data_IF_444948552409
#
_entry.id   IF_444948552409
#
_cell.length_a   1.000
_cell.length_b   1.000
_cell.length_c   1.000
_cell.angle_alpha   90.00
_cell.angle_beta   90.00
_cell.angle_gamma   90.00
#
_symmetry.space_group_name_H-M   'P 1'
#
loop_
_entity.id
_entity.type
_entity.pdbx_description
1 polymer ?
#
# COMPACT_ATOMS: atom_id res chain seq x y z
N UNK A 1 -35.73 32.88 27.30
CA UNK A 1 -35.92 31.78 26.19
C UNK A 1 -34.66 32.51 25.02
N UNK A 2 -33.67 32.44 24.92
CA UNK A 2 -32.12 32.91 24.80
C UNK A 2 -32.14 32.81 23.23
N UNK A 3 -32.00 34.15 22.50
CA UNK A 3 -31.74 34.47 21.40
C UNK A 3 -30.49 33.93 21.35
N UNK A 4 -30.17 32.89 20.23
CA UNK A 4 -28.44 32.68 20.10
C UNK A 4 -28.41 33.34 19.07
N UNK A 5 -26.92 34.62 19.07
CA UNK A 5 -26.61 35.37 18.18
C UNK A 5 -25.83 34.51 16.74
N UNK A 6 -26.43 33.80 15.90
CA UNK A 6 -25.90 33.35 15.16
C UNK A 6 -24.83 33.90 13.85
N UNK A 7 -23.73 34.23 14.22
CA UNK A 7 -22.50 34.47 13.39
C UNK A 7 -22.31 33.49 12.23
N UNK A 8 -22.41 34.50 11.01
CA UNK A 8 -22.13 33.47 9.68
C UNK A 8 -20.83 34.21 8.96
N UNK A 9 -20.19 33.35 8.78
CA UNK A 9 -18.60 33.49 7.82
C UNK A 9 -18.20 32.43 6.76
N UNK A 10 -17.56 32.92 5.38
CA UNK A 10 -17.42 32.37 4.40
C UNK A 10 -16.22 31.60 4.86
N UNK A 11 -15.95 30.67 4.66
CA UNK A 11 -15.42 29.53 4.97
C UNK A 11 -14.63 29.12 3.16
N UNK A 12 -13.85 29.61 2.50
CA UNK A 12 -13.08 29.06 1.38
C UNK A 12 -12.06 28.15 1.83
N UNK A 13 -11.86 27.10 0.78
CA UNK A 13 -11.22 26.03 1.05
C UNK A 13 -10.33 26.37 -0.55
N UNK A 14 -9.05 26.20 -0.62
CA UNK A 14 -8.42 26.10 -1.23
C UNK A 14 -7.15 24.90 -1.41
N UNK A 15 -7.23 23.96 -2.62
CA UNK A 15 -6.22 23.17 -2.53
C UNK A 15 -4.79 23.40 -3.22
N UNK A 16 -4.10 23.38 -2.61
CA UNK A 16 -2.98 24.07 -3.13
C UNK A 16 -2.55 23.69 -4.05
N UNK A 17 -2.62 22.68 -4.48
CA UNK A 17 -2.13 21.75 -5.80
C UNK A 17 -3.14 21.25 -6.65
N UNK A 18 -4.41 22.38 -6.98
CA UNK A 18 -5.65 22.00 -8.13
C UNK A 18 -5.27 22.79 -9.15
N UNK A 19 -4.49 23.90 -9.21
CA UNK A 19 -4.32 24.33 -10.72
C UNK A 19 -4.10 23.36 -11.16
N UNK A 20 -2.47 22.54 -10.70
CA UNK A 20 -2.03 21.19 -11.42
C UNK A 20 -2.80 19.43 -11.48
N UNK A 21 -3.26 19.28 -12.49
CA UNK A 21 -4.11 18.18 -12.65
C UNK A 21 -3.17 16.65 -12.38
N UNK A 22 -1.60 16.81 -12.68
CA UNK A 22 -0.53 16.05 -12.07
C UNK A 22 -0.74 15.75 -10.75
N UNK A 23 -0.43 16.67 -9.75
CA UNK A 23 -1.04 16.72 -8.24
C UNK A 23 -1.64 16.28 -7.50
N UNK A 24 -2.96 16.75 -8.15
CA UNK A 24 -4.47 15.78 -7.85
C UNK A 24 -4.41 14.24 -8.16
N UNK A 25 -3.54 14.17 -9.07
CA UNK A 25 -3.65 12.43 -9.75
C UNK A 25 -2.04 11.60 -8.98
N UNK A 26 -1.35 12.47 -8.60
CA UNK A 26 -0.50 11.63 -7.03
C UNK A 26 -1.16 10.91 -5.90
N UNK A 27 -2.27 11.94 -5.42
CA UNK A 27 -2.55 11.18 -4.72
C UNK A 27 -3.95 10.09 -5.29
N UNK A 28 -4.18 9.57 -6.11
CA UNK A 28 -4.84 8.43 -6.49
C UNK A 28 -4.75 7.39 -6.10
N UNK A 29 -6.10 6.83 -5.78
CA UNK A 29 -5.95 5.42 -4.59
C UNK A 29 -5.47 4.25 -5.67
N UNK A 30 -5.07 3.14 -5.52
CA UNK A 30 -5.02 2.02 -6.02
C UNK A 30 -6.04 1.07 -5.58
N UNK A 31 -6.69 0.49 -6.56
CA UNK A 31 -7.51 -0.68 -6.51
C UNK A 31 -6.39 -2.01 -6.54
N UNK A 32 -6.82 -2.72 -5.32
CA UNK A 32 -6.08 -4.15 -5.40
C UNK A 32 -6.64 -4.99 -6.58
N UNK A 33 -6.09 -5.93 -7.45
CA UNK A 33 -6.46 -6.89 -8.07
C UNK A 33 -6.59 -7.82 -7.39
N UNK A 34 -7.91 -8.85 -7.03
CA UNK A 34 -7.64 -9.73 -6.27
C UNK A 34 -7.20 -11.10 -6.96
N UNK A 35 -7.01 -11.23 -8.49
CA UNK A 35 -7.04 -12.10 -8.97
C UNK A 35 -5.97 -12.00 -9.91
N UNK A 36 -4.90 -11.20 -9.23
CA UNK A 36 -3.77 -10.93 -9.92
C UNK A 36 -2.91 -12.44 -9.40
N UNK A 37 -2.23 -12.98 -10.69
CA UNK A 37 -0.99 -14.10 -10.89
C UNK A 37 -0.18 -13.39 -9.71
N UNK A 38 0.42 -12.01 -9.70
CA UNK A 38 1.50 -12.15 -8.71
C UNK A 38 1.11 -11.62 -7.64
N UNK A 39 0.09 -11.26 -7.22
CA UNK A 39 -0.44 -11.57 -5.83
C UNK A 39 -0.85 -12.88 -5.23
N UNK A 40 -1.64 -13.75 -5.87
CA UNK A 40 -1.68 -15.11 -5.75
C UNK A 40 -0.23 -15.87 -5.20
N UNK A 41 0.36 -15.24 -6.14
CA UNK A 41 2.20 -16.34 -5.97
C UNK A 41 2.59 -15.69 -4.40
N UNK A 42 2.56 -14.02 -4.04
CA UNK A 42 2.90 -13.38 -2.38
C UNK A 42 2.24 -14.90 -1.90
N UNK A 43 0.37 -14.85 -2.02
CA UNK A 43 0.06 -15.22 -0.79
C UNK A 43 0.37 -16.95 -0.49
N UNK A 44 1.03 -17.39 -1.63
CA UNK A 44 1.15 -19.36 -1.75
C UNK A 44 2.42 -19.28 -1.05
N UNK A 45 3.45 -18.10 -1.53
CA UNK A 45 4.81 -18.30 -1.13
C UNK A 45 4.84 -17.53 0.31
N UNK A 46 3.85 -16.99 0.85
CA UNK A 46 3.94 -16.52 2.79
C UNK A 46 2.99 -17.29 3.46
N UNK A 47 2.10 -18.37 2.89
CA UNK A 47 1.80 -19.25 3.39
C UNK A 47 2.63 -20.57 3.97
N UNK A 48 3.08 -20.37 2.38
CA UNK A 48 4.09 -22.03 2.55
C UNK A 48 5.39 -21.52 3.38
N UNK A 49 5.77 -20.36 3.75
CA UNK A 49 6.81 -20.13 4.60
C UNK A 49 6.25 -19.53 6.28
N UNK A 50 5.13 -18.90 6.47
CA UNK A 50 4.70 -18.70 7.27
C UNK A 50 3.22 -19.52 8.28
N UNK A 51 2.82 -20.04 7.67
CA UNK A 51 1.89 -21.01 7.78
C UNK A 51 0.63 -20.11 7.56
N UNK A 52 0.57 -19.25 7.07
CA UNK A 52 -0.35 -18.20 6.61
C UNK A 52 -0.35 -16.89 6.37
N UNK A 53 -1.22 -16.06 5.27
CA UNK A 53 -1.13 -14.93 3.82
C UNK A 53 -1.99 -14.35 5.33
N UNK A 54 -2.27 -13.35 5.49
CA UNK A 54 -3.56 -12.06 5.44
C UNK A 54 -3.20 -11.52 4.54
N UNK A 55 -3.75 -10.53 3.19
CA UNK A 55 -4.06 -9.81 2.61
C UNK A 55 -4.51 -8.89 3.02
N UNK A 56 -4.28 -7.90 3.15
CA UNK A 56 -5.00 -6.37 3.36
C UNK A 56 -4.78 -5.08 2.62
N UNK A 57 -5.95 -3.90 2.99
CA UNK A 57 -5.40 -2.69 2.23
C UNK A 57 -5.41 -1.97 3.27
N UNK A 58 -4.61 -1.12 2.64
CA UNK A 58 -4.70 0.77 3.48
C UNK A 58 -4.89 1.37 2.42
N UNK A 59 -5.23 2.42 2.88
CA UNK A 59 -5.93 4.21 2.53
C UNK A 59 -4.23 4.90 2.88
N UNK A 60 -4.09 5.00 1.34
CA UNK A 60 -3.03 5.83 0.72
C UNK A 60 -2.69 6.22 -0.63
N UNK A 61 -2.01 6.91 -0.92
CA UNK A 61 -1.74 6.53 -2.31
C UNK A 61 0.08 6.58 -2.85
N UNK A 62 0.18 6.05 -3.88
CA UNK A 62 1.46 5.52 -4.29
C UNK A 62 2.05 6.00 -5.43
N UNK A 63 2.24 7.05 -5.57
CA UNK A 63 1.72 7.79 -7.12
C UNK A 63 2.82 6.85 -8.30
N UNK A 64 3.84 6.47 -7.92
CA UNK A 64 4.95 5.53 -9.04
C UNK A 64 4.11 4.03 -8.99
N UNK A 65 3.44 3.41 -7.88
CA UNK A 65 3.24 2.31 -8.13
C UNK A 65 1.57 2.45 -9.15
N UNK A 66 1.10 3.75 -8.56
CA UNK A 66 -0.56 3.96 -10.09
C UNK A 66 0.44 4.20 -11.19
N UNK A 67 1.31 4.91 -11.46
CA UNK A 67 1.74 4.94 -13.08
C UNK A 67 2.21 3.35 -13.66
N UNK A 68 2.91 2.81 -12.63
CA UNK A 68 2.93 1.79 -13.34
C UNK A 68 1.99 0.25 -13.64
N UNK A 69 0.71 0.59 -12.55
CA UNK A 69 0.02 -0.17 -13.07
C UNK A 69 -0.94 0.14 -14.28
N UNK A 70 -0.75 1.64 -14.63
CA UNK A 70 -1.46 2.37 -15.41
C UNK A 70 -0.79 2.09 -17.29
N UNK A 71 0.50 1.67 -16.81
CA UNK A 71 1.44 0.95 -18.07
C UNK A 71 1.42 -0.67 -17.79
N UNK A 72 0.44 -1.25 -17.34
CA UNK A 72 -0.11 -2.86 -17.60
C UNK A 72 0.83 -4.01 -16.64
N UNK A 73 1.49 -3.27 -16.04
CA UNK A 73 2.51 -4.14 -14.84
C UNK A 73 1.87 -4.64 -13.45
N UNK A 74 1.74 -5.84 -13.73
CA UNK A 74 0.76 -6.40 -12.30
C UNK A 74 2.22 -6.38 -11.21
N UNK A 75 1.48 -4.93 -10.38
CA UNK A 75 2.40 -4.59 -9.02
C UNK A 75 1.49 -4.91 -8.30
N UNK A 76 2.76 -5.58 -7.31
CA UNK A 76 2.23 -6.21 -6.16
C UNK A 76 2.80 -5.35 -4.80
N UNK A 77 2.62 -4.98 -3.66
CA UNK A 77 3.39 -4.68 -2.80
C UNK A 77 3.49 -5.59 -0.98
N UNK A 78 4.57 -5.82 -0.67
CA UNK A 78 4.67 -6.52 0.91
C UNK A 78 5.90 -5.80 1.18
N UNK A 79 5.79 -6.27 2.84
CA UNK A 79 6.38 -5.65 3.45
C UNK A 79 7.10 -6.53 4.52
N UNK A 80 8.09 -7.08 5.19
CA UNK A 80 8.55 -7.66 6.19
C UNK A 80 9.16 -7.30 7.42
N UNK A 81 8.99 -6.02 7.46
CA UNK A 81 9.26 -5.16 8.49
C UNK A 81 8.22 -5.21 9.72
N UNK A 82 8.62 -4.60 10.68
CA UNK A 82 7.44 -4.40 12.03
C UNK A 82 6.44 -3.68 12.18
N UNK A 83 5.46 -3.82 11.73
CA UNK A 83 4.27 -2.67 11.59
C UNK A 83 4.16 -1.79 12.58
N UNK A 84 4.13 -2.00 14.00
CA UNK A 84 4.35 -1.32 15.40
C UNK A 84 5.26 0.02 14.97
N UNK A 85 6.53 -0.66 14.30
CA UNK A 85 7.98 0.09 14.10
C UNK A 85 8.02 1.38 12.85
N UNK A 86 6.75 1.14 12.50
CA UNK A 86 6.89 2.10 10.64
C UNK A 86 6.51 3.29 11.46
N UNK A 87 8.03 3.88 10.46
CA UNK A 87 7.83 5.29 10.72
C UNK A 87 8.27 5.68 12.37
N UNK A 88 8.70 5.10 13.31
CA UNK A 88 9.33 5.39 14.49
C UNK A 88 10.53 5.72 14.62
N UNK A 89 11.05 6.43 15.69
CA UNK A 89 12.24 7.16 15.90
C UNK A 89 13.10 6.21 16.12
N UNK A 90 12.90 4.53 16.62
CA UNK A 90 13.78 3.56 16.61
C UNK A 90 13.08 2.14 15.82
N UNK A 91 13.17 2.43 14.74
CA UNK A 91 12.68 1.55 13.27
C UNK A 91 13.71 0.41 13.66
N UNK A 92 12.87 -0.95 13.66
CA UNK A 92 13.58 -2.12 13.47
C UNK A 92 13.00 -3.11 13.00
N UNK A 93 13.64 -3.91 12.42
CA UNK A 93 13.35 -5.28 12.10
C UNK A 93 13.90 -6.53 13.13
N UNK A 94 13.41 -7.63 12.33
CA UNK A 94 13.99 -9.27 13.32
C UNK A 94 14.61 -9.71 12.23
N UNK A 95 15.56 -9.86 12.32
CA UNK A 95 16.53 -10.69 11.28
C UNK A 95 16.11 -12.07 11.11
N UNK A 96 15.20 -12.62 12.21
CA UNK A 96 14.42 -13.96 11.46
C UNK A 96 13.50 -13.29 10.79
N UNK A 97 12.54 -12.64 10.66
CA UNK A 97 11.82 -12.15 9.78
C UNK A 97 12.78 -11.78 7.92
N UNK A 98 13.53 -11.39 8.57
CA UNK A 98 14.18 -11.13 6.96
C UNK A 98 14.86 -12.24 6.73
N UNK A 99 15.01 -13.32 7.40
CA UNK A 99 15.18 -14.93 6.54
C UNK A 99 14.29 -15.27 6.04
N UNK A 100 13.00 -15.29 6.81
CA UNK A 100 12.01 -15.40 6.23
C UNK A 100 11.45 -14.69 4.76
N UNK A 101 11.36 -13.83 5.00
CA UNK A 101 11.51 -12.67 3.62
C UNK A 101 12.25 -13.03 2.59
N UNK A 102 13.32 -13.11 2.60
CA UNK A 102 14.45 -13.74 1.67
C UNK A 102 13.80 -15.31 1.40
N UNK A 103 13.15 -15.97 1.79
CA UNK A 103 12.58 -17.60 1.48
C UNK A 103 11.16 -17.18 0.93
N UNK A 104 10.15 -16.25 1.25
CA UNK A 104 9.11 -16.13 0.54
C UNK A 104 9.75 -15.55 -0.90
N UNK A 105 10.52 -14.62 -0.91
CA UNK A 105 10.88 -14.19 -2.34
C UNK A 105 11.17 -14.69 -3.36
N UNK A 106 12.35 -16.08 -2.84
CA UNK A 106 12.80 -16.89 -3.76
C UNK A 106 11.19 -18.17 -3.92
N UNK A 107 10.76 -17.72 -3.16
CA UNK A 107 9.57 -19.10 -3.59
C UNK A 107 8.20 -18.14 -4.39
N UNK A 108 8.08 -17.03 -4.34
CA UNK A 108 7.60 -15.90 -5.48
C UNK A 108 8.39 -16.37 -6.71
N UNK A 109 9.25 -15.94 -6.99
CA UNK A 109 10.06 -16.41 -7.94
C UNK A 109 9.87 -17.44 -8.72
N UNK A 110 10.26 -18.40 -7.83
CA UNK A 110 9.92 -20.17 -8.58
C UNK A 110 8.44 -20.29 -8.75
N UNK A 111 7.42 -19.91 -8.39
CA UNK A 111 6.05 -19.68 -8.51
C UNK A 111 5.66 -18.90 -9.65
N UNK A 112 6.41 -17.73 -10.30
CA UNK A 112 6.07 -17.05 -11.65
C UNK A 112 7.19 -17.79 -12.73
N UNK A 113 7.84 -18.40 -12.07
CA UNK A 113 8.71 -19.04 -13.69
C UNK A 113 7.80 -19.83 -14.04
N UNK A 114 7.02 -20.49 -13.03
CA UNK A 114 6.13 -22.16 -13.68
C UNK A 114 5.08 -21.60 -14.56
N UNK A 115 4.72 -20.10 -14.46
CA UNK A 115 3.62 -19.89 -15.20
C UNK A 115 3.50 -19.73 -16.69
#
# INVERSE_FOLDING_TARGET
GDDIDVKTGKLEMQWPDAENEESVRQMEGIACDLESPGLQAIVDATTEVKGEAKPYAITGSLPLVRKMQKEGFDIQITGYGESKAYHADNEYAYLSSMQKAFQILLRIISISDKQ
#
